data_IF_650626124437
#
_entry.id   IF_650626124437
#
_cell.length_a   1.000
_cell.length_b   1.000
_cell.length_c   1.000
_cell.angle_alpha   90.00
_cell.angle_beta   90.00
_cell.angle_gamma   90.00
#
_symmetry.space_group_name_H-M   'P 1'
#
loop_
_entity.id
_entity.type
_entity.pdbx_description
1 polymer ?
#
# COMPACT_ATOMS: atom_id res chain seq x y z
N UNK A 1 6.52 -8.44 5.73
CA UNK A 1 6.43 -9.10 6.99
C UNK A 1 7.13 -8.40 8.09
N UNK A 2 8.28 -7.46 7.54
CA UNK A 2 9.14 -6.66 8.58
C UNK A 2 8.55 -5.65 9.49
N UNK A 3 8.22 -4.98 8.88
CA UNK A 3 7.07 -3.54 8.89
C UNK A 3 5.83 -3.92 9.76
N UNK A 4 5.32 -4.57 9.07
CA UNK A 4 3.93 -5.17 9.71
C UNK A 4 3.42 -5.99 10.43
N UNK A 5 4.75 -6.70 11.06
CA UNK A 5 5.28 -7.43 12.20
C UNK A 5 5.51 -6.98 13.32
N UNK A 6 5.24 -5.66 13.27
CA UNK A 6 6.26 -4.99 14.40
C UNK A 6 7.62 -5.17 15.05
N UNK A 7 8.68 -5.40 13.63
CA UNK A 7 10.17 -5.85 14.12
C UNK A 7 11.13 -4.44 14.00
N UNK A 8 10.19 -3.66 13.02
CA UNK A 8 10.78 -2.34 13.09
C UNK A 8 10.53 -1.20 14.25
N UNK A 9 9.39 -1.42 14.52
CA UNK A 9 8.73 -0.43 15.50
C UNK A 9 7.90 -1.09 16.23
N UNK A 10 7.38 -0.56 17.58
CA UNK A 10 6.19 -1.06 18.26
C UNK A 10 4.53 -0.74 17.45
N UNK A 11 4.17 -1.57 17.67
CA UNK A 11 2.82 -1.97 17.19
C UNK A 11 2.03 -0.35 17.61
N UNK A 12 2.05 0.73 18.17
CA UNK A 12 1.47 1.85 18.69
C UNK A 12 2.53 3.10 17.66
N UNK A 13 3.44 2.31 17.12
CA UNK A 13 4.00 2.90 15.86
C UNK A 13 3.62 2.97 14.57
N UNK A 14 3.71 1.07 14.27
CA UNK A 14 3.39 0.83 13.06
C UNK A 14 2.50 0.62 12.56
N UNK A 15 1.37 0.41 13.53
CA UNK A 15 -0.16 0.43 13.11
C UNK A 15 -0.69 2.04 12.45
N UNK A 16 -0.32 3.08 13.06
CA UNK A 16 -0.66 4.52 12.78
C UNK A 16 -0.51 4.46 11.59
N UNK A 17 1.43 4.31 11.22
CA UNK A 17 1.95 4.45 9.78
C UNK A 17 1.53 3.77 8.60
N UNK A 18 1.09 2.14 9.45
CA UNK A 18 0.97 2.10 7.85
C UNK A 18 -0.74 2.12 7.36
N UNK A 19 -1.60 2.28 8.43
CA UNK A 19 -2.99 2.23 8.13
C UNK A 19 -3.94 3.74 8.15
N UNK A 20 -3.15 4.63 8.92
CA UNK A 20 -3.68 6.06 9.31
C UNK A 20 -4.05 7.24 7.90
N UNK A 21 -4.99 7.43 7.53
CA UNK A 21 -4.74 8.02 6.31
C UNK A 21 -5.91 9.72 6.69
N UNK A 22 -5.36 10.92 6.10
CA UNK A 22 -6.19 11.80 6.38
C UNK A 22 -6.57 12.54 7.72
N UNK A 23 -6.33 12.10 8.14
CA UNK A 23 -6.17 12.68 10.14
C UNK A 23 -5.29 13.98 10.05
N UNK A 24 -5.24 14.35 11.37
CA UNK A 24 -4.51 15.40 11.85
C UNK A 24 -2.62 14.77 11.68
N UNK A 25 -2.30 13.65 12.20
CA UNK A 25 -1.10 13.43 12.09
C UNK A 25 -0.61 12.31 10.35
N UNK A 26 -1.85 12.00 9.62
CA UNK A 26 -1.29 11.77 8.43
C UNK A 26 -2.65 12.51 7.48
N UNK A 27 -2.63 13.67 7.01
CA UNK A 27 -3.12 14.27 6.27
C UNK A 27 -3.82 13.93 4.70
N UNK A 28 -2.46 13.33 4.03
CA UNK A 28 -2.79 12.56 3.00
C UNK A 28 -2.44 11.54 2.79
N UNK A 29 -2.58 10.64 1.76
CA UNK A 29 -2.36 9.32 1.98
C UNK A 29 -0.83 8.64 1.58
N UNK A 30 -0.18 9.93 1.22
CA UNK A 30 1.57 9.63 1.07
C UNK A 30 2.22 9.88 2.28
N UNK A 31 2.76 8.99 2.85
CA UNK A 31 3.86 9.32 3.87
C UNK A 31 5.27 8.13 3.47
N UNK A 32 5.75 9.10 4.17
CA UNK A 32 7.45 8.09 4.29
C UNK A 32 8.02 6.88 3.01
N UNK A 33 7.78 7.25 1.54
CA UNK A 33 8.02 6.82 0.52
C UNK A 33 6.67 5.90 0.30
N UNK A 34 5.77 5.65 0.65
CA UNK A 34 4.53 5.04 0.29
C UNK A 34 2.86 5.74 0.77
N UNK A 35 2.01 4.77 -0.24
CA UNK A 35 0.64 6.04 -0.03
C UNK A 35 -0.26 4.48 0.70
N UNK A 36 -1.21 5.05 1.58
CA UNK A 36 -1.93 3.91 2.36
C UNK A 36 -2.99 4.84 1.88
N UNK A 37 -4.12 4.23 1.19
CA UNK A 37 -5.05 3.95 0.43
C UNK A 37 -6.56 3.64 1.33
N UNK A 38 -8.06 3.70 1.38
CA UNK A 38 -8.54 2.66 1.54
C UNK A 38 -9.11 1.34 1.44
N UNK A 39 -8.64 0.65 0.11
CA UNK A 39 -8.55 -0.56 -0.54
C UNK A 39 -6.92 -1.35 -0.52
N UNK A 40 -6.05 -0.20 -0.12
CA UNK A 40 -4.90 -1.22 -0.35
C UNK A 40 -3.76 -0.04 0.09
N UNK A 41 -2.88 -0.51 0.14
CA UNK A 41 -1.79 0.32 0.78
C UNK A 41 -0.41 0.06 -0.94
N UNK A 42 0.21 1.34 -1.11
CA UNK A 42 0.79 1.12 -2.43
C UNK A 42 2.08 1.55 -2.58
N UNK A 43 3.01 1.18 -3.34
CA UNK A 43 4.58 1.75 -3.74
C UNK A 43 4.66 1.83 -4.88
N UNK A 44 4.92 2.79 -5.98
CA UNK A 44 5.75 3.03 -7.09
C UNK A 44 6.78 3.93 -7.28
N UNK A 45 7.88 3.08 -8.21
CA UNK A 45 9.10 3.99 -8.19
C UNK A 45 9.30 3.53 -9.57
N UNK A 46 9.61 4.69 -10.79
CA UNK A 46 9.80 4.76 -11.75
C UNK A 46 11.45 5.04 -12.22
N UNK A 47 12.14 4.38 -12.51
CA UNK A 47 13.63 4.82 -12.43
C UNK A 47 14.70 4.64 -13.48
N UNK A 48 15.11 5.07 -14.30
CA UNK A 48 16.02 4.65 -15.22
C UNK A 48 15.26 3.40 -16.72
N UNK A 49 14.62 3.74 -17.41
CA UNK A 49 13.74 2.35 -17.71
C UNK A 49 12.59 1.48 -17.55
N UNK A 50 12.85 1.52 -16.03
CA UNK A 50 12.29 0.16 -14.95
C UNK A 50 11.17 0.48 -14.19
N UNK A 51 10.53 -0.10 -14.24
CA UNK A 51 8.86 0.61 -13.18
C UNK A 51 9.09 -0.60 -12.37
N UNK A 52 8.94 -0.13 -10.96
CA UNK A 52 8.50 -1.22 -9.51
C UNK A 52 7.28 -0.42 -8.75
N UNK A 53 6.01 -1.30 -9.04
CA UNK A 53 4.87 -1.39 -8.02
C UNK A 53 4.43 -2.33 -7.60
N UNK A 54 4.37 -1.90 -6.30
CA UNK A 54 3.61 -2.26 -4.89
C UNK A 54 2.53 -2.20 -4.72
N UNK A 55 1.45 -3.37 -4.49
CA UNK A 55 0.21 -3.14 -3.87
C UNK A 55 0.40 -3.99 -2.36
N UNK A 56 -0.09 -3.75 -1.12
CA UNK A 56 -0.04 -4.79 -0.24
C UNK A 56 -1.36 -3.95 0.84
N UNK A 57 -1.59 -5.28 1.66
CA UNK A 57 -2.68 -5.43 3.04
C UNK A 57 -2.44 -6.37 3.39
N UNK A 58 -2.93 -6.77 4.59
CA UNK A 58 -2.71 -7.50 5.79
C UNK A 58 -2.63 -8.86 5.00
N UNK A 59 -3.17 -9.76 4.35
CA UNK A 59 -3.15 -10.77 3.44
C UNK A 59 -2.32 -10.86 2.24
N UNK A 60 -1.69 -9.84 1.24
CA UNK A 60 -0.91 -10.10 0.29
C UNK A 60 -0.12 -8.92 0.18
N UNK A 61 1.55 -9.04 -0.47
CA UNK A 61 1.86 -7.92 -0.64
C UNK A 61 2.07 -8.25 -2.06
N UNK A 62 2.19 -8.05 -3.39
CA UNK A 62 2.30 -7.95 -4.70
C UNK A 62 3.50 -6.82 -5.14
N UNK A 63 4.50 -7.57 -5.81
CA UNK A 63 5.55 -6.77 -5.93
C UNK A 63 5.35 -6.81 -7.74
N UNK A 64 5.54 -5.90 -8.36
CA UNK A 64 5.70 -6.41 -10.20
C UNK A 64 6.88 -4.88 -10.71
N UNK A 65 7.74 -5.60 -11.01
CA UNK A 65 8.92 -4.99 -11.01
C UNK A 65 9.27 -5.45 -12.95
N UNK A 66 9.09 -4.34 -13.66
CA UNK A 66 9.29 -3.87 -15.23
C UNK A 66 10.30 -3.87 -15.64
N UNK A 67 11.58 -3.86 -16.86
CA UNK A 67 12.18 -3.14 -17.18
C UNK A 67 12.29 -3.01 -18.36
N UNK A 68 10.78 -2.98 -19.12
CA UNK A 68 10.67 -2.49 -20.40
C UNK A 68 9.10 -1.95 -19.87
N UNK A 69 9.36 -0.50 -20.05
CA UNK A 69 7.94 0.35 -19.97
C UNK A 69 7.45 0.96 -21.22
N UNK A 70 6.26 0.48 -21.79
CA UNK A 70 5.79 0.90 -22.95
C UNK A 70 4.71 1.88 -22.81
N UNK A 71 4.08 2.60 -23.59
CA UNK A 71 2.70 3.70 -23.45
C UNK A 71 1.67 2.63 -22.77
N UNK A 72 1.93 1.42 -23.34
CA UNK A 72 0.53 0.36 -23.45
C UNK A 72 0.96 -0.90 -22.19
N UNK A 73 1.85 -0.91 -21.34
CA UNK A 73 2.33 -1.92 -20.65
C UNK A 73 2.51 -1.04 -19.25
N UNK A 74 1.73 -0.86 -17.96
CA UNK A 74 1.29 0.04 -17.01
C UNK A 74 1.46 -1.37 -16.28
N UNK A 75 2.40 -1.15 -15.14
CA UNK A 75 2.60 -2.41 -14.19
C UNK A 75 1.07 -1.66 -13.34
N UNK A 76 1.08 -0.83 -13.13
CA UNK A 76 -0.38 -0.43 -12.41
C UNK A 76 -1.61 -1.27 -12.76
N UNK A 77 -2.14 -1.21 -14.12
CA UNK A 77 -2.90 -1.58 -14.51
C UNK A 77 -3.07 -2.74 -14.50
N UNK A 78 -1.98 -3.97 -14.51
CA UNK A 78 -1.69 -5.26 -14.31
C UNK A 78 -1.69 -5.36 -13.08
N UNK A 79 -1.34 -4.98 -11.77
CA UNK A 79 -1.40 -4.68 -10.31
C UNK A 79 -2.60 -4.70 -10.20
N UNK A 80 -3.08 -3.85 -10.79
CA UNK A 80 -4.73 -3.58 -10.62
C UNK A 80 -5.91 -4.82 -10.55
N UNK A 81 -5.58 -5.15 -11.42
CA UNK A 81 -6.08 -6.62 -12.50
C UNK A 81 -6.02 -7.60 -11.50
N UNK A 82 -4.73 -7.99 -11.23
CA UNK A 82 -4.59 -9.36 -9.88
C UNK A 82 -5.01 -8.96 -8.58
N UNK A 83 -4.47 -7.89 -8.37
CA UNK A 83 -5.32 -7.32 -7.04
C UNK A 83 -6.84 -7.77 -6.78
N UNK A 84 -7.86 -7.10 -7.54
CA UNK A 84 -8.72 -6.68 -7.31
C UNK A 84 -9.66 -8.28 -8.55
N UNK A 85 -9.16 -8.50 -9.40
CA UNK A 85 -9.76 -9.90 -10.31
C UNK A 85 -9.46 -10.96 -9.90
N UNK A 86 -7.99 -11.38 -10.16
CA UNK A 86 -7.13 -12.62 -9.28
C UNK A 86 -7.63 -12.83 -7.90
N UNK A 87 -7.36 -11.88 -7.58
CA UNK A 87 -7.22 -12.28 -5.70
C UNK A 87 -8.45 -11.66 -4.82
N UNK A 88 -9.37 -11.13 -5.73
CA UNK A 88 -9.71 -10.73 -4.88
C UNK A 88 -10.68 -10.02 -3.80
N UNK A 89 -9.26 -8.75 -3.87
CA UNK A 89 -8.99 -7.95 -3.27
C UNK A 89 -9.71 -6.27 -2.65
N UNK A 90 -10.98 -6.38 -3.17
CA UNK A 90 -11.94 -5.48 -3.29
C UNK A 90 -12.52 -5.21 -2.19
N UNK A 91 -11.93 -5.57 -0.98
CA UNK A 91 -12.49 -4.82 0.42
C UNK A 91 -12.17 -3.48 1.30
N UNK A 92 -12.71 -2.53 2.00
CA UNK A 92 -11.90 -1.97 2.60
C UNK A 92 -10.61 -2.37 3.51
N UNK A 93 -9.63 -1.76 3.36
CA UNK A 93 -8.53 -2.19 4.20
C UNK A 93 -7.67 -1.13 5.42
N UNK A 94 -7.99 -0.21 4.92
CA UNK A 94 -8.08 0.88 5.73
C UNK A 94 -9.58 1.61 6.47
N UNK A 95 -9.09 2.65 7.33
CA UNK A 95 -10.31 3.22 7.72
C UNK A 95 -9.68 4.89 7.49
N UNK A 96 -10.28 5.59 6.18
CA UNK A 96 -9.80 7.20 5.94
C UNK A 96 -10.54 7.71 6.79
N UNK A 97 -9.63 9.03 7.11
CA UNK A 97 -10.29 9.98 8.40
C UNK A 97 -10.65 9.84 9.78
N UNK A 98 -10.25 8.61 10.16
CA UNK A 98 -10.63 8.19 11.84
C UNK A 98 -8.43 7.47 12.48
N UNK A 99 -8.23 8.39 13.39
CA UNK A 99 -7.26 7.87 14.02
C UNK A 99 -7.18 6.76 14.13
N UNK A 100 -5.59 6.05 13.77
CA UNK A 100 -6.08 4.66 14.24
C UNK A 100 -5.63 4.35 15.41
N UNK A 101 -6.56 3.09 16.11
CA UNK A 101 -6.65 2.68 17.74
C UNK A 101 -6.63 1.33 17.41
N UNK A 102 -5.42 1.14 18.72
CA UNK A 102 -4.97 -0.27 18.89
C UNK A 102 -6.09 -1.45 19.21
N UNK A 103 -6.17 -1.97 17.99
CA UNK A 103 -7.55 -3.03 18.33
C UNK A 103 -8.87 -3.30 16.91
N UNK A 104 -8.72 -2.51 16.08
CA UNK A 104 -9.56 -2.31 15.00
C UNK A 104 -9.17 -3.15 14.25
N UNK A 105 -8.73 -4.09 13.73
CA UNK A 105 -8.11 -5.26 13.13
C UNK A 105 -7.67 -6.55 13.84
#
# INVERSE_FOLDING_TARGET
MVLQNNQFFNSQVTGPLIHESYTKSYPIPYRYGFYTFADKNRINGKFFGQTFTVYFNNRYIIVLGSNYETFDFKNENLLEYIYKNILNQIGTYNEVGVPYQVGNQ
#
